data_IF_314232512001
#
_entry.id   IF_314232512001
#
_cell.length_a   1.000
_cell.length_b   1.000
_cell.length_c   1.000
_cell.angle_alpha   90.00
_cell.angle_beta   90.00
_cell.angle_gamma   90.00
#
_symmetry.space_group_name_H-M   'P 1'
#
loop_
_entity.id
_entity.type
_entity.pdbx_description
1 polymer ?
#
# COMPACT_ATOMS: atom_id res chain seq x y z
N UNK A 1 -9.93 -2.97 11.58
CA UNK A 1 -10.83 -1.76 10.82
C UNK A 1 -11.42 -2.07 9.41
N UNK A 2 -12.19 -1.25 9.53
CA UNK A 2 -12.71 -1.69 7.67
C UNK A 2 -11.85 -0.66 6.84
N UNK A 3 -11.52 -1.67 5.50
CA UNK A 3 -10.50 -1.41 4.32
C UNK A 3 -11.60 -0.49 3.83
N UNK A 4 -12.66 0.43 4.24
CA UNK A 4 -13.85 1.39 3.85
C UNK A 4 -13.03 2.41 3.70
N UNK A 5 -12.99 2.34 4.99
CA UNK A 5 -12.29 4.23 5.47
C UNK A 5 -11.17 4.22 4.53
N UNK A 6 -10.12 3.27 4.37
CA UNK A 6 -9.20 3.90 3.86
C UNK A 6 -9.27 4.29 2.20
N UNK A 7 -10.54 3.47 1.54
CA UNK A 7 -10.86 3.84 0.52
C UNK A 7 -11.70 5.02 0.31
N UNK A 8 -12.60 5.71 0.99
CA UNK A 8 -13.20 6.87 1.25
C UNK A 8 -12.22 8.01 1.36
N UNK A 9 -10.64 7.69 1.96
CA UNK A 9 -10.28 8.86 2.17
C UNK A 9 -9.60 9.63 0.91
N UNK A 10 -9.57 8.48 -0.05
CA UNK A 10 -9.27 8.46 -1.44
C UNK A 10 -10.35 8.94 -2.65
N UNK A 11 -11.47 9.35 -1.89
CA UNK A 11 -12.81 10.54 -2.72
C UNK A 11 -12.09 11.46 -3.39
N UNK A 12 -12.23 12.07 -4.72
CA UNK A 12 -12.09 13.12 -5.63
C UNK A 12 -12.30 14.43 -5.06
N UNK A 13 -11.33 14.72 -3.87
CA UNK A 13 -11.78 16.41 -3.39
C UNK A 13 -11.33 17.20 -4.47
N UNK A 14 -12.09 18.14 -5.37
CA UNK A 14 -11.69 19.09 -5.99
C UNK A 14 -10.90 20.32 -5.48
N UNK A 15 -11.19 20.53 -3.83
CA UNK A 15 -9.42 21.63 -3.32
C UNK A 15 -8.58 20.65 -3.31
N UNK A 16 -8.25 19.28 -3.12
CA UNK A 16 -7.05 18.88 -3.10
C UNK A 16 -6.70 18.93 -4.62
N UNK A 17 -7.40 18.75 -5.92
CA UNK A 17 -6.77 19.06 -6.83
C UNK A 17 -5.92 20.06 -7.34
N UNK A 18 -6.83 21.07 -6.78
CA UNK A 18 -6.49 22.62 -6.37
C UNK A 18 -5.58 22.99 -5.89
N UNK A 19 -4.77 22.41 -5.27
CA UNK A 19 -3.44 22.63 -4.38
C UNK A 19 -2.06 22.00 -4.78
N UNK A 20 -2.44 21.52 -6.25
CA UNK A 20 -1.32 21.52 -7.15
C UNK A 20 -1.12 22.37 -7.69
N UNK A 21 0.47 22.85 -7.90
CA UNK A 21 1.51 24.14 -8.26
C UNK A 21 1.18 25.22 -7.48
N UNK A 22 0.61 25.19 -5.79
CA UNK A 22 1.00 26.21 -4.94
C UNK A 22 2.10 26.12 -4.00
N UNK A 23 3.13 24.32 -3.80
CA UNK A 23 4.36 24.74 -3.60
C UNK A 23 5.06 23.35 -5.05
N UNK A 24 5.95 23.96 -4.58
CA UNK A 24 7.24 23.07 -5.39
C UNK A 24 8.11 22.78 -4.82
N UNK A 25 9.18 21.60 -5.65
CA UNK A 25 10.66 21.45 -4.67
C UNK A 25 11.35 22.66 -4.30
N UNK A 26 12.15 22.44 -3.61
CA UNK A 26 13.07 23.80 -3.20
C UNK A 26 14.20 23.85 -4.31
N UNK A 27 14.82 22.99 -4.66
CA UNK A 27 15.36 22.82 -6.10
C UNK A 27 14.93 24.11 -7.38
N UNK A 28 13.82 23.92 -7.86
CA UNK A 28 13.09 24.40 -8.59
C UNK A 28 11.99 25.53 -8.70
N UNK A 29 11.72 25.40 -7.44
CA UNK A 29 10.50 26.22 -6.84
C UNK A 29 10.53 27.93 -7.21
N UNK A 30 11.65 28.26 -7.16
CA UNK A 30 12.10 29.83 -7.56
C UNK A 30 11.94 30.09 -9.57
N UNK A 31 11.93 28.82 -10.09
CA UNK A 31 11.62 28.92 -11.69
C UNK A 31 10.45 28.97 -11.75
N UNK A 32 9.41 28.20 -11.27
CA UNK A 32 8.20 28.18 -11.47
C UNK A 32 7.20 28.74 -10.71
N UNK A 33 7.73 29.49 -9.59
CA UNK A 33 6.78 31.07 -9.57
C UNK A 33 6.97 32.16 -9.96
N UNK A 34 8.40 32.25 -10.16
CA UNK A 34 8.63 32.82 -11.01
C UNK A 34 7.71 32.98 -12.79
N UNK A 35 7.82 31.58 -13.20
CA UNK A 35 6.39 31.55 -14.66
C UNK A 35 5.70 32.03 -14.16
N UNK A 36 5.14 31.52 -12.96
CA UNK A 36 3.75 31.38 -13.12
C UNK A 36 3.30 33.24 -12.47
N UNK A 37 3.87 34.11 -11.77
CA UNK A 37 4.04 35.27 -11.42
C UNK A 37 4.14 36.01 -12.87
N UNK A 38 5.45 35.95 -13.73
CA UNK A 38 5.64 36.58 -14.84
C UNK A 38 5.15 36.49 -16.06
N UNK A 39 4.66 35.19 -16.51
CA UNK A 39 4.55 34.56 -17.91
C UNK A 39 2.99 34.22 -17.81
N UNK A 40 2.46 33.36 -16.67
CA UNK A 40 1.10 32.82 -16.97
C UNK A 40 0.29 32.95 -15.43
N UNK A 41 -0.14 34.79 -15.77
CA UNK A 41 -1.06 35.10 -14.48
C UNK A 41 -2.26 35.04 -14.27
N UNK A 42 -3.09 34.76 -15.71
CA UNK A 42 -3.95 34.58 -15.90
C UNK A 42 -4.38 33.29 -16.07
N UNK A 43 -3.86 32.29 -16.65
CA UNK A 43 -3.72 31.09 -16.43
C UNK A 43 -4.45 30.19 -14.73
N UNK A 44 -3.12 30.72 -14.39
CA UNK A 44 -2.92 30.59 -12.65
C UNK A 44 -3.96 31.02 -11.69
N UNK A 45 -4.63 32.28 -12.02
CA UNK A 45 -6.09 32.66 -10.97
C UNK A 45 -7.37 31.87 -11.78
N UNK A 46 -7.26 31.49 -12.86
CA UNK A 46 -8.68 30.66 -13.16
C UNK A 46 -8.31 29.43 -12.72
N UNK A 47 -7.02 29.04 -12.50
CA UNK A 47 -6.73 27.75 -12.28
C UNK A 47 -7.73 27.88 -10.63
N UNK A 48 -7.16 28.81 -9.90
CA UNK A 48 -7.46 28.70 -8.14
C UNK A 48 -8.99 29.05 -7.97
N UNK A 49 -9.21 30.36 -9.11
CA UNK A 49 -10.65 30.56 -8.83
C UNK A 49 -11.57 29.18 -8.68
N UNK A 50 -10.87 28.23 -10.03
CA UNK A 50 -12.35 26.79 -9.93
C UNK A 50 -13.17 26.75 -11.11
N UNK A 51 -13.56 28.24 -11.70
CA UNK A 51 -14.34 28.41 -12.81
C UNK A 51 -14.17 28.36 -14.24
N UNK A 52 -14.92 27.71 -14.54
CA UNK A 52 -14.88 27.85 -16.42
C UNK A 52 -15.77 28.55 -16.93
N UNK A 53 -16.32 29.59 -16.78
CA UNK A 53 -17.45 30.49 -17.32
C UNK A 53 -16.96 30.80 -18.65
N UNK A 54 -16.17 30.92 -19.26
CA UNK A 54 -15.42 31.44 -20.45
C UNK A 54 -15.34 30.12 -21.96
N UNK A 55 -16.28 30.47 -22.26
CA UNK A 55 -16.36 29.66 -23.37
C UNK A 55 -15.35 29.68 -24.69
N UNK A 56 -14.73 30.65 -24.55
CA UNK A 56 -13.15 30.87 -25.02
C UNK A 56 -12.07 30.12 -24.37
N UNK A 57 -12.49 30.08 -23.57
CA UNK A 57 -11.45 29.31 -22.84
C UNK A 57 -11.48 27.95 -23.09
N UNK A 58 -12.82 27.17 -22.33
CA UNK A 58 -13.17 25.77 -23.29
C UNK A 58 -12.61 25.85 -23.84
N UNK A 59 -13.02 26.68 -25.74
CA UNK A 59 -12.46 25.76 -26.21
C UNK A 59 -10.99 25.90 -26.70
N UNK A 60 -10.19 27.07 -26.12
CA UNK A 60 -8.66 26.52 -26.27
C UNK A 60 -8.31 25.70 -25.45
N UNK A 61 -8.66 24.75 -24.45
CA UNK A 61 -8.14 24.11 -23.72
C UNK A 61 -8.42 22.44 -23.76
N UNK A 62 -9.59 22.47 -24.96
CA UNK A 62 -10.08 21.01 -25.86
C UNK A 62 -9.17 21.23 -27.00
N UNK A 63 -8.19 22.56 -27.86
CA UNK A 63 -7.69 22.01 -28.55
C UNK A 63 -5.99 22.29 -28.17
N UNK A 64 -5.91 21.91 -26.50
CA UNK A 64 -4.60 21.61 -25.41
C UNK A 64 -4.85 19.97 -25.34
N UNK A 65 -6.37 19.30 -25.79
CA UNK A 65 -6.21 18.01 -25.07
C UNK A 65 -6.88 17.60 -24.52
N UNK A 66 -7.12 18.90 -23.73
CA UNK A 66 -7.83 18.93 -21.89
C UNK A 66 -9.41 17.99 -22.57
N UNK A 67 -9.63 16.99 -21.15
CA UNK A 67 -10.88 16.21 -21.47
C UNK A 67 -12.36 17.24 -21.42
N UNK A 68 -13.04 16.69 -20.77
CA UNK A 68 -14.79 16.90 -20.79
C UNK A 68 -14.87 17.52 -19.33
N UNK A 69 -14.06 17.19 -18.37
CA UNK A 69 -13.87 17.13 -17.24
C UNK A 69 -13.39 18.65 -16.43
N UNK A 70 -13.84 19.26 -15.38
CA UNK A 70 -13.36 21.15 -15.60
C UNK A 70 -12.54 21.27 -14.79
N UNK A 71 -11.70 20.52 -14.14
CA UNK A 71 -10.26 19.95 -13.80
C UNK A 71 -9.56 20.27 -14.83
N UNK A 72 -9.55 19.19 -15.73
CA UNK A 72 -8.78 18.95 -16.81
C UNK A 72 -8.39 20.63 -17.56
N UNK A 73 -9.92 21.23 -17.82
CA UNK A 73 -9.82 22.23 -18.64
C UNK A 73 -9.23 23.46 -18.05
N UNK A 74 -9.13 23.41 -16.36
CA UNK A 74 -8.56 24.72 -15.77
C UNK A 74 -6.57 23.94 -15.74
N UNK A 75 -6.36 22.69 -15.28
CA UNK A 75 -5.19 22.34 -15.69
C UNK A 75 -4.15 22.60 -16.53
N UNK A 76 -4.42 21.67 -18.06
CA UNK A 76 -4.02 21.73 -19.01
C UNK A 76 -3.47 23.18 -19.55
N UNK A 77 -4.27 24.07 -19.68
CA UNK A 77 -3.74 25.66 -19.93
C UNK A 77 -2.71 26.08 -19.24
N UNK A 78 -2.70 25.88 -17.89
CA UNK A 78 -1.52 26.28 -17.08
C UNK A 78 -0.24 25.44 -17.29
N UNK A 79 -0.63 24.25 -17.01
CA UNK A 79 1.14 23.45 -17.97
C UNK A 79 0.99 23.69 -18.79
N UNK A 80 0.19 24.06 -20.53
CA UNK A 80 0.83 24.00 -21.03
C UNK A 80 1.51 25.50 -21.12
N UNK A 81 1.06 26.71 -20.72
CA UNK A 81 1.65 28.08 -20.70
C UNK A 81 3.03 28.12 -19.70
N UNK A 82 2.84 27.33 -18.82
CA UNK A 82 4.20 26.68 -17.83
C UNK A 82 5.21 26.50 -18.89
N UNK A 83 5.03 25.17 -19.49
CA UNK A 83 5.92 25.00 -20.18
C UNK A 83 6.44 25.50 -20.91
N UNK A 84 5.53 26.26 -22.19
CA UNK A 84 6.13 27.30 -23.18
C UNK A 84 7.20 28.07 -22.70
N UNK A 85 6.42 28.74 -21.12
CA UNK A 85 7.61 29.82 -20.99
C UNK A 85 8.89 29.09 -20.01
N UNK A 86 8.69 27.81 -19.69
CA UNK A 86 10.03 27.22 -19.39
C UNK A 86 11.66 26.49 -20.30
N UNK A 87 12.65 27.14 -19.32
CA UNK A 87 13.82 26.92 -20.57
C UNK A 87 13.55 25.72 -20.90
N UNK A 88 14.04 24.96 -22.05
CA UNK A 88 14.63 23.65 -22.55
C UNK A 88 15.33 23.01 -22.08
N UNK A 89 16.10 23.46 -21.30
CA UNK A 89 17.80 22.92 -20.63
C UNK A 89 16.87 22.29 -19.19
N UNK A 90 15.60 22.92 -19.05
CA UNK A 90 15.02 22.77 -17.47
C UNK A 90 13.65 21.41 -18.19
N UNK A 91 13.17 21.73 -19.02
CA UNK A 91 12.67 20.32 -20.39
C UNK A 91 13.18 19.34 -20.24
N UNK A 92 14.52 19.45 -20.76
CA UNK A 92 15.20 18.15 -21.15
C UNK A 92 15.48 17.31 -19.66
N UNK A 93 15.82 18.32 -18.49
CA UNK A 93 15.96 17.41 -16.97
C UNK A 93 15.28 16.92 -16.68
N UNK A 94 13.75 17.09 -17.06
CA UNK A 94 12.65 16.56 -16.72
C UNK A 94 12.45 15.47 -17.65
N UNK A 95 12.52 15.24 -18.77
CA UNK A 95 12.39 14.31 -20.07
C UNK A 95 13.65 13.47 -18.99
N UNK A 96 14.69 13.73 -18.63
CA UNK A 96 15.82 12.62 -17.98
C UNK A 96 15.84 11.64 -16.82
N UNK A 97 14.86 12.72 -16.03
CA UNK A 97 13.77 12.12 -14.68
C UNK A 97 13.07 11.20 -15.04
N UNK A 98 12.09 11.36 -16.46
CA UNK A 98 11.38 10.58 -16.40
C UNK A 98 11.92 9.22 -16.74
N UNK A 99 13.09 8.66 -17.25
CA UNK A 99 14.11 7.25 -17.72
C UNK A 99 14.20 6.90 -16.69
N UNK A 100 14.89 7.63 -15.29
CA UNK A 100 14.77 6.85 -14.10
C UNK A 100 13.84 6.66 -13.10
N UNK A 101 12.54 7.66 -13.72
CA UNK A 101 11.57 6.82 -12.93
C UNK A 101 10.77 5.49 -13.50
N UNK A 102 11.35 5.98 -14.51
CA UNK A 102 10.78 4.56 -15.81
C UNK A 102 11.49 2.99 -15.23
N UNK A 103 12.43 3.64 -15.19
CA UNK A 103 13.03 1.99 -14.37
C UNK A 103 12.71 1.50 -12.98
N UNK A 104 12.57 2.97 -11.90
CA UNK A 104 12.42 2.59 -10.79
C UNK A 104 11.30 0.94 -10.36
N UNK A 105 10.39 0.95 -11.13
CA UNK A 105 9.72 -0.43 -10.85
C UNK A 105 10.49 -1.84 -10.75
N UNK A 106 11.54 -1.51 -11.74
CA UNK A 106 12.54 -2.77 -12.04
C UNK A 106 13.55 -2.53 -11.10
N UNK A 107 13.62 -1.99 -10.13
CA UNK A 107 15.08 -1.76 -9.77
C UNK A 107 13.87 -1.87 -8.15
N UNK A 108 13.02 -1.77 -7.67
CA UNK A 108 11.68 -2.16 -6.96
C UNK A 108 11.12 -3.56 -6.90
N UNK A 109 11.24 -3.90 -8.12
CA UNK A 109 10.93 -5.18 -8.19
C UNK A 109 11.73 -6.28 -8.06
N UNK A 110 13.13 -5.69 -7.87
CA UNK A 110 14.22 -6.99 -6.87
C UNK A 110 14.14 -6.60 -5.71
N UNK A 111 14.09 -5.08 -4.77
CA UNK A 111 14.21 -5.02 -3.67
C UNK A 111 12.88 -5.18 -3.04
N UNK A 112 11.60 -5.13 -3.47
CA UNK A 112 10.35 -5.53 -2.85
C UNK A 112 9.69 -6.53 -2.35
N UNK A 113 9.13 -6.53 -1.19
CA UNK A 113 8.51 -7.65 -0.49
C UNK A 113 7.90 -8.41 -1.63
N UNK A 114 8.19 -9.77 -1.39
CA UNK A 114 6.93 -10.86 -2.60
C UNK A 114 5.76 -11.06 -1.43
N UNK A 115 4.92 -11.17 -3.16
CA UNK A 115 3.18 -11.56 -2.16
C UNK A 115 3.36 -12.86 -1.56
N UNK A 116 4.11 -13.98 -1.73
CA UNK A 116 4.06 -14.97 -1.14
C UNK A 116 4.81 -14.81 0.53
N UNK A 117 5.38 -14.04 0.78
CA UNK A 117 6.24 -13.61 2.01
C UNK A 117 5.30 -13.15 2.82
N UNK A 118 4.51 -11.86 2.14
CA UNK A 118 3.57 -11.09 3.08
C UNK A 118 2.25 -12.17 3.24
N UNK A 119 1.83 -13.27 2.41
CA UNK A 119 0.89 -13.74 2.64
C UNK A 119 1.28 -15.25 3.80
N UNK A 120 1.90 -15.76 3.48
CA UNK A 120 2.96 -16.16 4.37
C UNK A 120 2.86 -15.88 5.93
N UNK A 121 3.54 -14.66 6.43
CA UNK A 121 3.44 -13.88 7.54
C UNK A 121 1.97 -13.46 8.19
N UNK A 122 1.02 -13.47 7.46
CA UNK A 122 -0.27 -13.40 7.67
C UNK A 122 -0.76 -14.69 8.18
N UNK A 123 -0.99 -15.57 7.25
CA UNK A 123 -1.80 -16.76 7.89
C UNK A 123 -0.47 -18.22 7.86
N UNK A 124 0.27 -18.22 7.93
CA UNK A 124 1.45 -19.22 8.93
C UNK A 124 1.98 -18.30 9.89
N UNK A 125 1.97 -17.62 9.89
CA UNK A 125 3.01 -16.13 10.99
C UNK A 125 1.88 -15.77 11.88
N UNK A 126 0.48 -16.24 11.82
CA UNK A 126 -0.32 -15.58 12.59
C UNK A 126 -0.10 -14.26 12.76
N UNK A 127 0.57 -13.00 12.00
CA UNK A 127 0.66 -11.88 11.67
C UNK A 127 0.23 -10.50 11.10
N UNK A 128 -1.21 -10.95 10.64
CA UNK A 128 -1.94 -10.20 9.80
C UNK A 128 -2.03 -8.70 9.45
N UNK A 129 -1.60 -8.16 10.31
CA UNK A 129 -1.52 -6.44 10.94
C UNK A 129 -0.10 -6.26 10.42
N UNK A 130 0.73 -6.74 10.77
CA UNK A 130 2.49 -6.79 10.99
C UNK A 130 2.13 -6.61 8.92
N UNK A 131 1.74 -7.90 8.45
CA UNK A 131 1.72 -8.06 7.13
C UNK A 131 1.22 -6.80 6.18
N UNK A 132 0.07 -6.19 6.56
CA UNK A 132 -0.39 -5.37 6.05
C UNK A 132 0.41 -3.90 6.35
N UNK A 133 1.04 -3.82 7.25
CA UNK A 133 1.96 -2.37 7.41
C UNK A 133 2.90 -2.86 6.56
N UNK A 134 3.58 -3.71 6.40
CA UNK A 134 4.73 -4.07 5.63
C UNK A 134 4.54 -4.05 3.75
N UNK A 135 3.01 -4.54 3.50
CA UNK A 135 2.52 -4.19 1.97
C UNK A 135 2.30 -2.79 1.81
N UNK A 136 1.75 -2.00 3.06
CA UNK A 136 1.43 -0.62 3.17
C UNK A 136 2.62 0.32 2.82
N UNK A 137 4.02 0.00 3.50
CA UNK A 137 5.30 0.56 3.26
C UNK A 137 5.67 0.46 2.01
N UNK A 138 5.91 -1.19 1.68
CA UNK A 138 6.74 -1.25 0.32
C UNK A 138 5.06 -1.65 -0.52
N UNK A 139 4.90 -0.15 -1.41
CA UNK A 139 3.80 -0.40 -2.38
C UNK A 139 4.61 -1.23 -4.06
N UNK A 140 5.58 -1.49 -3.99
CA UNK A 140 5.97 -2.43 -5.01
C UNK A 140 5.67 -3.85 -4.46
N UNK A 141 4.95 -4.17 -5.76
CA UNK A 141 4.77 -5.45 -6.17
C UNK A 141 5.63 -6.32 -7.52
N UNK A 142 6.11 -7.20 -6.83
CA UNK A 142 6.92 -8.20 -7.94
C UNK A 142 6.18 -8.73 -8.66
N UNK A 143 6.24 -8.53 -10.34
CA UNK A 143 4.67 -8.90 -10.71
C UNK A 143 5.00 -11.03 -11.15
N UNK A 144 4.42 -11.37 -10.46
CA UNK A 144 4.38 -12.74 -10.20
C UNK A 144 4.86 -13.67 -11.69
N UNK A 145 5.80 -14.16 -11.39
CA UNK A 145 6.32 -15.27 -12.30
C UNK A 145 5.47 -16.10 -13.11
N UNK A 146 4.43 -16.18 -13.76
CA UNK A 146 3.43 -17.26 -14.30
C UNK A 146 3.72 -18.86 -14.63
N UNK A 147 5.15 -18.39 -14.93
CA UNK A 147 5.93 -19.73 -15.09
C UNK A 147 6.73 -20.69 -14.09
N UNK A 148 7.02 -19.77 -13.00
CA UNK A 148 7.99 -20.40 -11.66
C UNK A 148 6.83 -20.32 -10.77
N UNK A 149 6.22 -21.71 -10.42
CA UNK A 149 5.42 -22.31 -9.72
C UNK A 149 7.07 -21.93 -8.41
N UNK A 150 6.78 -21.37 -7.71
CA UNK A 150 7.34 -21.38 -6.90
C UNK A 150 6.59 -22.54 -5.74
N UNK A 151 7.24 -23.62 -5.12
CA UNK A 151 6.01 -24.51 -4.16
C UNK A 151 6.35 -23.82 -2.68
N UNK A 152 5.30 -23.06 -2.14
CA UNK A 152 5.36 -22.94 -0.77
C UNK A 152 5.76 -23.46 0.33
N UNK A 153 5.59 -24.65 -0.18
CA UNK A 153 6.56 -25.75 1.01
C UNK A 153 7.96 -25.42 0.52
N UNK A 154 8.95 -25.10 -0.47
CA UNK A 154 10.18 -25.08 -0.45
C UNK A 154 10.60 -23.81 0.59
N UNK A 155 9.53 -22.73 0.76
CA UNK A 155 9.69 -21.67 1.32
C UNK A 155 9.80 -22.14 2.99
N UNK A 156 9.44 -23.15 3.07
CA UNK A 156 9.07 -23.68 4.50
C UNK A 156 10.10 -24.75 4.98
N UNK A 157 10.92 -25.30 3.92
CA UNK A 157 11.76 -26.22 4.48
C UNK A 157 12.87 -25.42 5.24
N UNK A 158 13.15 -25.96 6.10
CA UNK A 158 14.05 -25.16 7.23
C UNK A 158 15.61 -25.32 6.13
N UNK A 159 15.95 -24.44 5.97
CA UNK A 159 17.90 -24.33 5.11
C UNK A 159 18.39 -24.73 6.42
N UNK A 160 19.75 -25.16 5.74
CA UNK A 160 21.04 -25.68 6.98
C UNK A 160 21.18 -24.62 7.45
N UNK A 161 21.25 -23.27 7.29
CA UNK A 161 22.19 -22.07 7.77
C UNK A 161 21.48 -21.23 8.43
N UNK A 162 19.80 -21.85 8.57
CA UNK A 162 18.74 -20.95 8.94
C UNK A 162 19.43 -20.73 10.49
N UNK A 163 18.83 -19.62 10.77
CA UNK A 163 19.12 -18.78 12.50
C UNK A 163 18.60 -19.77 13.33
N UNK A 164 19.07 -20.13 14.82
CA UNK A 164 18.34 -21.06 15.51
C UNK A 164 16.80 -19.78 15.96
N UNK A 165 15.45 -20.61 15.96
CA UNK A 165 14.28 -19.61 16.26
C UNK A 165 14.74 -20.01 17.98
N UNK A 166 15.27 -19.48 18.37
CA UNK A 166 15.30 -19.18 20.32
C UNK A 166 14.59 -18.52 20.49
N UNK A 167 13.83 -19.03 21.42
CA UNK A 167 12.88 -18.41 22.21
C UNK A 167 13.17 -17.31 22.72
N UNK A 168 13.49 -15.63 22.80
CA UNK A 168 13.72 -14.61 23.04
C UNK A 168 13.10 -14.54 24.40
N UNK A 169 13.49 -14.16 25.54
CA UNK A 169 12.84 -13.92 27.17
C UNK A 169 11.90 -12.57 26.42
N UNK A 170 10.63 -12.74 26.85
CA UNK A 170 9.42 -11.81 27.07
C UNK A 170 9.76 -10.23 26.75
N UNK A 171 10.06 -9.96 27.39
CA UNK A 171 10.90 -8.14 27.43
C UNK A 171 11.30 -8.27 25.99
N UNK A 172 12.40 -9.14 25.39
CA UNK A 172 13.16 -8.93 24.25
C UNK A 172 11.93 -8.68 23.20
N UNK A 173 11.41 -10.14 23.14
CA UNK A 173 10.08 -9.85 22.06
C UNK A 173 9.60 -8.90 22.20
N UNK A 174 8.90 -8.20 23.03
CA UNK A 174 7.97 -7.49 22.73
C UNK A 174 8.55 -5.91 22.76
N UNK A 175 9.92 -5.66 22.81
CA UNK A 175 10.51 -4.79 22.37
C UNK A 175 10.75 -4.92 20.87
N UNK A 176 11.37 -6.09 20.40
CA UNK A 176 11.25 -6.41 18.88
C UNK A 176 9.99 -5.88 18.36
N UNK A 177 8.75 -6.62 18.35
CA UNK A 177 7.48 -5.75 18.41
C UNK A 177 7.48 -4.43 18.41
N UNK A 178 7.45 -3.62 19.07
CA UNK A 178 7.50 -2.32 19.23
C UNK A 178 8.68 -1.41 18.29
N UNK A 179 9.51 -2.42 18.04
CA UNK A 179 10.84 -2.18 16.32
C UNK A 179 10.05 -2.34 15.13
N UNK A 180 9.57 -3.63 14.96
CA UNK A 180 8.95 -3.78 13.81
C UNK A 180 8.12 -2.70 12.86
N UNK A 181 6.61 -3.01 14.26
CA UNK A 181 5.57 -2.21 13.79
C UNK A 181 6.16 -0.34 14.03
N UNK A 182 7.11 -0.04 14.74
CA UNK A 182 7.74 1.60 14.82
C UNK A 182 8.63 1.96 13.35
N UNK A 183 9.20 0.55 12.61
CA UNK A 183 9.52 0.86 11.17
C UNK A 183 8.88 0.46 10.26
N UNK A 184 7.72 0.16 10.66
CA UNK A 184 6.59 -0.58 9.41
C UNK A 184 5.76 0.46 9.24
N UNK A 185 5.58 1.49 10.73
CA UNK A 185 4.95 3.21 10.09
C UNK A 185 5.66 3.90 9.61
N UNK A 186 6.94 4.19 10.12
CA UNK A 186 7.89 4.92 9.25
C UNK A 186 8.42 4.80 8.00
N UNK A 187 8.05 3.62 7.62
CA UNK A 187 8.27 3.11 6.38
C UNK A 187 7.02 3.97 5.60
N UNK A 188 5.86 3.71 5.84
CA UNK A 188 4.57 3.75 5.45
C UNK A 188 4.48 5.58 5.30
N UNK A 189 5.02 6.07 6.54
CA UNK A 189 4.79 7.89 6.45
C UNK A 189 5.78 7.83 5.53
N UNK A 190 6.99 7.58 5.01
CA UNK A 190 8.37 7.75 4.17
C UNK A 190 7.31 7.57 2.58
N UNK A 191 6.59 7.00 2.38
CA UNK A 191 6.01 6.18 1.31
C UNK A 191 4.89 7.44 0.80
N UNK A 192 4.24 7.71 2.20
CA UNK A 192 3.26 8.40 1.94
C UNK A 192 3.29 9.98 1.53
N UNK A 193 4.40 10.38 1.99
CA UNK A 193 5.31 11.80 2.25
C UNK A 193 5.89 11.85 0.81
N UNK A 194 6.74 10.70 0.12
CA UNK A 194 7.17 10.75 -1.16
C UNK A 194 5.70 11.32 -2.18
N UNK A 195 4.58 10.18 -2.16
CA UNK A 195 3.61 9.98 -3.06
C UNK A 195 3.14 11.46 -2.95
N UNK A 196 2.71 11.97 -1.61
CA UNK A 196 2.14 12.85 -1.99
C UNK A 196 3.09 14.48 -2.46
N UNK A 197 4.56 14.06 -2.01
CA UNK A 197 4.77 15.15 -2.55
C UNK A 197 5.21 15.52 -4.64
N UNK A 198 5.16 13.92 -4.97
CA UNK A 198 5.31 13.41 -6.43
C UNK A 198 3.55 13.90 -6.73
N UNK A 199 2.86 13.34 -6.13
CA UNK A 199 1.57 14.20 -6.65
C UNK A 199 1.16 15.41 -6.93
N UNK A 200 1.74 16.15 -5.70
CA UNK A 200 1.43 17.61 -5.92
C UNK A 200 2.70 18.68 -6.16
N UNK A 201 3.99 18.19 -6.26
CA UNK A 201 4.92 19.11 -7.03
C UNK A 201 5.71 18.41 -8.27
N UNK A 202 4.56 17.92 -8.95
CA UNK A 202 5.26 16.92 -10.27
C UNK A 202 4.10 17.71 -11.41
N UNK A 203 4.17 17.54 -12.56
CA UNK A 203 3.06 17.32 -13.69
C UNK A 203 3.06 15.73 -14.21
N UNK A 204 1.43 16.08 -14.06
CA UNK A 204 1.04 14.49 -14.19
C UNK A 204 0.73 14.18 -15.99
N UNK A 205 1.35 14.44 -16.72
CA UNK A 205 0.80 14.54 -18.27
C UNK A 205 -0.88 13.50 -18.59
N UNK A 206 -0.82 12.37 -17.79
CA UNK A 206 -2.17 11.47 -18.62
C UNK A 206 -2.94 11.31 -17.67
N UNK A 207 -3.22 12.60 -16.20
CA UNK A 207 -4.12 12.94 -15.24
C UNK A 207 -4.30 14.11 -14.69
N UNK A 208 -3.92 15.24 -15.92
CA UNK A 208 -3.03 16.65 -15.20
C UNK A 208 -3.99 17.20 -13.67
N UNK A 209 -5.32 17.10 -14.18
CA UNK A 209 -6.31 17.35 -12.76
C UNK A 209 -6.02 16.70 -11.40
N UNK A 210 -5.15 15.61 -11.85
CA UNK A 210 -5.59 14.18 -10.89
C UNK A 210 -4.48 13.58 -10.00
N UNK A 211 -4.10 15.14 -9.18
CA UNK A 211 -2.44 14.57 -8.21
C UNK A 211 -3.07 13.39 -7.43
N UNK A 212 -3.91 12.93 -6.85
CA UNK A 212 -4.25 11.95 -5.99
C UNK A 212 -4.40 10.41 -6.40
N UNK A 213 -4.31 10.09 -8.02
CA UNK A 213 -3.87 8.97 -8.73
C UNK A 213 -2.46 8.64 -8.22
N UNK A 214 -1.39 8.96 -7.82
CA UNK A 214 -0.44 8.68 -7.62
C UNK A 214 -0.31 7.59 -6.22
N UNK A 215 -1.53 8.23 -5.16
CA UNK A 215 -1.73 8.10 -3.97
C UNK A 215 -2.34 6.57 -4.24
N UNK A 216 -3.29 6.74 -5.01
CA UNK A 216 -3.93 5.29 -5.31
C UNK A 216 -3.52 4.22 -5.97
N UNK A 217 -2.71 4.37 -6.79
CA UNK A 217 -1.74 3.66 -7.28
C UNK A 217 -0.43 3.10 -6.45
N UNK A 218 -0.14 3.99 -5.14
CA UNK A 218 0.51 3.68 -4.47
C UNK A 218 0.47 2.40 -3.35
N UNK A 219 -1.07 2.34 -3.20
CA UNK A 219 -1.94 1.72 -2.45
C UNK A 219 -2.35 0.44 -2.85
N UNK A 220 -2.90 1.17 -4.21
CA UNK A 220 -3.41 -0.60 -4.89
C UNK A 220 -3.03 -1.37 -4.54
N UNK A 221 -1.57 -1.98 -3.89
CA UNK A 221 -0.83 -2.77 -4.18
C UNK A 221 -1.58 -3.50 -2.42
N UNK A 222 -2.15 -2.68 -1.38
CA UNK A 222 -2.59 -3.50 -0.14
C UNK A 222 -3.75 -4.46 -0.94
N UNK A 223 -4.21 -4.36 -2.50
CA UNK A 223 -5.53 -4.74 -2.26
C UNK A 223 -4.99 -6.29 -2.66
N UNK A 224 -4.06 -5.95 -3.48
CA UNK A 224 -3.05 -7.51 -4.15
C UNK A 224 -2.66 -8.33 -2.97
N UNK A 225 -1.88 -7.90 -1.87
CA UNK A 225 -1.72 -8.35 -1.13
C UNK A 225 -2.75 -8.98 -0.13
N UNK A 226 -3.73 -8.35 0.16
CA UNK A 226 -4.91 -8.61 0.91
C UNK A 226 -5.50 -9.82 0.03
N UNK A 227 -5.95 -10.01 -1.67
CA UNK A 227 -6.41 -11.11 -1.93
C UNK A 227 -5.47 -12.31 -1.59
N UNK A 228 -4.14 -12.26 -2.00
CA UNK A 228 -3.12 -13.12 -2.07
C UNK A 228 -3.00 -14.01 -0.72
N UNK A 229 -3.35 -13.00 0.41
CA UNK A 229 -3.38 -13.10 2.09
C UNK A 229 -4.95 -14.23 2.05
N UNK A 230 -6.29 -13.93 1.54
CA UNK A 230 -6.95 -14.39 1.42
C UNK A 230 -7.11 -15.81 0.56
N UNK A 231 -6.23 -16.03 -0.59
CA UNK A 231 -6.48 -17.18 -1.02
C UNK A 231 -5.59 -18.25 -0.47
N UNK A 232 -4.30 -17.40 0.26
CA UNK A 232 -3.68 -18.75 0.85
C UNK A 232 -4.57 -19.22 1.52
N UNK A 233 -5.06 -18.38 2.81
CA UNK A 233 -5.42 -18.60 3.74
C UNK A 233 -6.86 -19.61 3.55
N UNK A 234 -7.79 -19.63 2.48
CA UNK A 234 -8.52 -20.67 2.04
C UNK A 234 -8.04 -21.96 1.35
N UNK A 235 -6.68 -21.91 1.29
CA UNK A 235 -6.05 -23.33 0.72
C UNK A 235 -5.32 -23.57 1.68
N UNK A 236 -4.98 -23.36 3.00
CA UNK A 236 -4.57 -23.68 4.08
C UNK A 236 -5.23 -24.31 5.07
N UNK A 237 -5.43 -25.15 5.77
CA UNK A 237 -5.90 -26.02 6.36
C UNK A 237 -5.46 -26.17 7.88
N UNK A 238 -5.49 -25.27 8.70
CA UNK A 238 -4.94 -25.58 10.35
C UNK A 238 -5.45 -27.42 10.44
N UNK A 239 -4.57 -28.15 10.42
CA UNK A 239 -5.13 -29.22 10.98
C UNK A 239 -4.98 -29.38 12.49
N UNK A 240 -6.19 -29.07 12.93
CA UNK A 240 -6.24 -28.99 14.12
C UNK A 240 -5.98 -30.57 15.04
N UNK A 241 -5.63 -30.55 16.54
CA UNK A 241 -5.32 -32.08 16.90
C UNK A 241 -6.48 -32.58 16.68
N UNK A 242 -6.45 -33.45 15.63
CA UNK A 242 -7.89 -34.11 16.07
C UNK A 242 -8.57 -34.86 17.46
N UNK A 243 -9.78 -34.08 17.75
CA UNK A 243 -10.49 -34.11 19.21
C UNK A 243 -11.07 -35.48 19.24
N UNK A 244 -10.61 -36.19 19.64
CA UNK A 244 -11.89 -37.82 19.71
C UNK A 244 -12.92 -37.47 20.00
N UNK A 245 -13.92 -37.22 18.88
CA UNK A 245 -14.99 -37.25 18.85
C UNK A 245 -15.87 -36.32 19.53
N UNK A 246 -17.31 -35.96 18.25
CA UNK A 246 -18.16 -35.01 18.58
C UNK A 246 -17.53 -33.99 18.22
N UNK A 247 -19.02 -33.05 17.01
CA UNK A 247 -20.15 -32.85 16.55
C UNK A 247 -20.23 -32.09 16.01
N UNK A 248 -20.18 -32.03 14.79
CA UNK A 248 -21.27 -31.21 13.39
C UNK A 248 -21.17 -29.78 13.57
N UNK A 249 -21.75 -29.36 15.37
CA UNK A 249 -21.49 -27.83 15.52
C UNK A 249 -20.61 -27.17 15.48
N UNK A 250 -19.62 -27.40 15.29
CA UNK A 250 -18.10 -26.83 15.33
C UNK A 250 -18.24 -26.04 14.14
N UNK A 251 -18.82 -26.60 13.14
CA UNK A 251 -18.40 -26.25 11.53
C UNK A 251 -19.02 -24.72 11.43
N UNK A 252 -20.60 -24.80 12.21
CA UNK A 252 -21.03 -23.54 12.08
C UNK A 252 -21.01 -21.99 13.00
N UNK A 253 -20.04 -22.44 13.72
CA UNK A 253 -19.44 -21.31 14.44
C UNK A 253 -17.93 -20.80 14.10
N UNK A 254 -17.24 -22.08 13.13
CA UNK A 254 -16.18 -21.56 12.58
C UNK A 254 -16.46 -20.24 11.20
N UNK A 255 -17.19 -20.48 10.62
CA UNK A 255 -17.72 -19.39 9.44
C UNK A 255 -17.76 -18.39 10.36
N UNK A 256 -18.65 -18.26 11.70
CA UNK A 256 -18.33 -16.85 12.13
C UNK A 256 -17.57 -16.27 12.57
N UNK A 257 -16.39 -16.86 12.93
CA UNK A 257 -15.38 -16.20 13.24
C UNK A 257 -14.54 -15.94 12.00
N UNK A 258 -14.61 -16.42 10.59
CA UNK A 258 -14.29 -16.69 8.79
C UNK A 258 -14.09 -15.23 9.03
N UNK A 259 -15.57 -14.38 9.12
CA UNK A 259 -16.20 -13.04 8.87
C UNK A 259 -15.15 -11.98 9.54
N UNK A 260 -14.84 -12.13 11.21
CA UNK A 260 -14.38 -11.48 11.95
C UNK A 260 -15.59 -10.66 12.93
N UNK A 261 -16.55 -11.47 12.89
CA UNK A 261 -18.05 -10.83 13.21
C UNK A 261 -17.63 -11.65 14.78
N UNK A 262 -17.44 -10.64 15.41
CA UNK A 262 -17.20 -11.20 17.62
C UNK A 262 -17.89 -12.06 17.83
N UNK A 263 -18.06 -13.49 18.11
CA UNK A 263 -19.44 -14.06 18.63
C UNK A 263 -18.95 -14.46 19.94
N UNK A 264 -20.16 -13.94 21.27
CA UNK A 264 -20.15 -13.75 22.23
C UNK A 264 -19.42 -12.98 23.03
N UNK A 265 -19.89 -11.92 23.37
CA UNK A 265 -19.71 -11.01 25.28
C UNK A 265 -19.36 -12.56 26.37
N UNK A 266 -18.04 -11.99 25.98
CA UNK A 266 -17.25 -13.12 27.65
C UNK A 266 -16.77 -11.73 27.95
N UNK A 267 -17.01 -11.32 29.39
CA UNK A 267 -16.92 -10.22 30.56
C UNK A 267 -15.17 -10.79 30.23
N UNK A 268 -14.35 -9.71 29.51
CA UNK A 268 -13.07 -9.64 29.48
C UNK A 268 -11.74 -9.27 31.15
N UNK A 269 -11.57 -10.37 31.21
CA UNK A 269 -10.58 -10.28 32.10
C UNK A 269 -9.11 -10.13 31.56
N UNK A 270 -8.43 -9.67 32.50
CA UNK A 270 -7.18 -8.43 31.85
C UNK A 270 -6.30 -9.57 31.55
N UNK A 271 -6.24 -10.51 32.01
CA UNK A 271 -5.60 -12.13 31.56
C UNK A 271 -5.88 -12.44 30.11
N UNK A 272 -6.89 -12.26 29.51
CA UNK A 272 -7.32 -12.62 28.32
C UNK A 272 -7.45 -11.39 27.03
N UNK A 273 -7.89 -10.35 27.78
CA UNK A 273 -6.85 -9.32 27.05
C UNK A 273 -5.86 -9.02 25.92
N UNK A 274 -4.72 -9.55 27.32
CA UNK A 274 -3.54 -9.60 27.33
C UNK A 274 -3.27 -11.06 26.27
N UNK A 275 -3.70 -11.86 26.42
CA UNK A 275 -3.30 -13.08 25.41
C UNK A 275 -3.86 -12.57 24.33
N UNK A 276 -4.93 -12.12 23.68
CA UNK A 276 -5.49 -11.60 22.66
C UNK A 276 -4.64 -10.92 21.67
N UNK A 277 -3.96 -9.75 22.73
CA UNK A 277 -3.16 -8.52 22.11
C UNK A 277 -1.61 -9.14 21.97
N UNK A 278 -1.44 -9.90 22.60
CA UNK A 278 -0.39 -11.01 22.62
C UNK A 278 -0.30 -11.87 21.03
N UNK A 279 -1.13 -12.35 21.26
CA UNK A 279 -1.68 -13.49 19.68
C UNK A 279 -1.90 -12.38 18.68
N UNK A 280 -2.11 -11.09 18.64
CA UNK A 280 -2.38 -10.23 17.42
C UNK A 280 -0.89 -9.59 16.88
N UNK A 281 -0.30 -9.31 18.25
CA UNK A 281 1.11 -8.58 18.08
C UNK A 281 2.26 -9.79 17.32
N UNK A 282 2.37 -10.73 18.22
CA UNK A 282 3.28 -11.29 18.36
C UNK A 282 3.11 -13.22 17.28
N UNK A 283 1.91 -13.62 17.09
CA UNK A 283 0.95 -14.64 16.48
C UNK A 283 0.99 -15.48 16.83
N UNK A 284 1.29 -15.41 18.33
CA UNK A 284 1.21 -16.75 18.94
C UNK A 284 0.61 -16.81 20.65
N UNK A 285 0.33 -17.53 21.29
CA UNK A 285 -0.05 -16.99 22.64
C UNK A 285 1.17 -18.14 23.43
N UNK A 286 0.97 -18.35 24.90
CA UNK A 286 1.70 -18.99 25.83
C UNK A 286 1.30 -20.42 25.70
N UNK A 287 -0.16 -20.31 25.74
CA UNK A 287 -0.94 -21.78 25.43
C UNK A 287 -0.92 -21.67 24.12
N UNK A 288 -0.46 -21.77 22.86
CA UNK A 288 -0.10 -21.95 21.53
C UNK A 288 1.10 -21.63 21.00
N UNK A 289 2.46 -21.59 21.51
CA UNK A 289 3.73 -21.33 21.09
C UNK A 289 3.89 -21.41 19.75
N UNK A 290 4.46 -21.21 18.82
CA UNK A 290 5.14 -20.68 17.63
C UNK A 290 4.89 -22.32 16.98
N UNK A 291 4.38 -22.92 15.97
CA UNK A 291 5.05 -24.26 15.62
C UNK A 291 6.34 -24.78 15.63
N UNK A 292 6.71 -25.53 15.90
CA UNK A 292 7.94 -26.03 15.75
C UNK A 292 7.90 -26.26 14.41
N UNK A 293 9.27 -25.71 13.70
CA UNK A 293 9.48 -26.23 12.01
C UNK A 293 9.32 -27.46 11.78
N UNK A 294 8.92 -29.18 12.36
CA UNK A 294 8.43 -29.98 11.99
C UNK A 294 7.22 -29.98 11.79
N UNK A 295 6.60 -29.48 12.90
CA UNK A 295 5.18 -29.54 12.49
C UNK A 295 4.56 -28.03 11.63
N UNK A 296 5.24 -27.33 10.99
CA UNK A 296 5.13 -26.29 9.94
C UNK A 296 4.66 -27.05 8.82
N UNK A 297 5.50 -28.42 8.40
CA UNK A 297 5.20 -29.29 7.57
C UNK A 297 4.16 -30.10 7.49
N UNK A 298 3.02 -29.97 8.45
CA UNK A 298 1.79 -30.64 8.92
C UNK A 298 1.01 -29.94 8.65
N UNK A 299 1.06 -28.17 8.52
CA UNK A 299 0.11 -27.58 8.18
C UNK A 299 -0.37 -27.17 6.43
N UNK A 300 0.64 -27.48 5.46
CA UNK A 300 0.52 -27.58 4.06
C UNK A 300 0.03 -28.84 3.22
N UNK A 301 0.23 -30.25 3.84
CA UNK A 301 0.13 -31.57 3.40
C UNK A 301 -1.60 -31.50 2.47
N UNK A 302 -2.40 -30.67 2.66
CA UNK A 302 -3.90 -31.57 1.92
C UNK A 302 -4.05 -30.09 0.88
N UNK A 303 -2.59 -30.25 -0.23
CA UNK A 303 -3.01 -29.82 -1.37
C UNK A 303 -3.62 -30.88 -2.14
N UNK A 304 -4.32 -31.22 -2.28
CA UNK A 304 -5.09 -32.67 -3.54
C UNK A 304 -5.43 -31.60 -4.43
N UNK A 305 -4.27 -33.10 -5.33
CA UNK A 305 -4.24 -32.61 -6.80
C UNK A 305 -5.85 -33.22 -7.33
#
# INVERSE_FOLDING_TARGET
MPLHLLFLAFLPNPAFARAQFQDWYAEYGFIFNRIISENCPSEYEFYKAGHTNNTLWMEHSRWLGSGHEVLEQLTVPLINCMLGACPEFIKSDMAGANVLLGLAPSILAVLGSNIDETSLLAVVGNRPFLALILAAGSPAVIPMRPLEYRDPLEALKARTDDLPLNFYSYHVEVVLSIVEYGLGFAAIANTTELTLSLGFQTILSFAPGYPYFIITWAFLGLFAHSCAALGLRLRTRRADPIPDGKHWWSFITHIGEVVGLPSHTTTVGGDDLYNELKRLFTGYSKEDPPPKYAHILQYVVHFNT
#
